data_IF_163324096084
#
_entry.id   IF_163324096084
#
_cell.length_a   1.000
_cell.length_b   1.000
_cell.length_c   1.000
_cell.angle_alpha   90.00
_cell.angle_beta   90.00
_cell.angle_gamma   90.00
#
_symmetry.space_group_name_H-M   'P 1'
#
loop_
_entity.id
_entity.type
_entity.pdbx_description
1 polymer ?
#
# COMPACT_ATOMS: atom_id res chain seq x y z
N UNK A 1 -30.39 -33.63 -26.95
CA UNK A 1 -30.23 -32.94 -25.95
C UNK A 1 -29.22 -31.93 -26.03
N UNK A 2 -30.10 -30.51 -26.40
CA UNK A 2 -28.59 -29.29 -26.88
C UNK A 2 -28.20 -28.96 -25.61
N UNK A 3 -27.73 -28.70 -25.03
CA UNK A 3 -27.21 -27.79 -23.70
C UNK A 3 -27.17 -26.49 -24.19
N UNK A 4 -27.50 -25.66 -24.14
CA UNK A 4 -26.97 -24.23 -24.22
C UNK A 4 -26.36 -23.24 -22.96
N UNK A 5 -25.05 -23.28 -23.56
CA UNK A 5 -24.15 -22.25 -23.02
C UNK A 5 -24.68 -21.13 -22.83
N UNK A 6 -24.41 -20.26 -21.71
CA UNK A 6 -25.03 -19.14 -21.54
C UNK A 6 -23.26 -18.29 -20.63
N UNK A 7 -22.89 -18.02 -22.37
CA UNK A 7 -21.61 -16.89 -21.80
C UNK A 7 -22.21 -15.64 -21.33
N UNK A 8 -22.43 -15.60 -20.43
CA UNK A 8 -22.41 -13.91 -20.03
C UNK A 8 -21.83 -13.13 -20.23
N UNK A 9 -21.75 -12.52 -21.45
CA UNK A 9 -20.98 -11.23 -22.47
C UNK A 9 -21.63 -10.25 -21.53
N UNK A 10 -20.97 -9.65 -20.66
CA UNK A 10 -21.44 -7.84 -20.34
C UNK A 10 -21.20 -7.11 -21.22
N UNK A 11 -22.10 -7.46 -22.43
CA UNK A 11 -21.60 -6.35 -23.35
C UNK A 11 -21.78 -4.88 -22.80
N UNK A 12 -21.26 -3.91 -22.05
CA UNK A 12 -21.47 -2.87 -21.82
C UNK A 12 -22.09 -1.93 -23.01
N UNK A 13 -23.66 -1.69 -23.31
CA UNK A 13 -24.06 -1.25 -24.11
C UNK A 13 -23.47 0.78 -23.40
N UNK A 14 -22.96 1.07 -24.47
CA UNK A 14 -22.29 2.36 -24.32
C UNK A 14 -24.18 3.24 -24.72
N UNK A 15 -24.49 4.02 -24.34
CA UNK A 15 -25.48 4.99 -24.89
C UNK A 15 -24.60 5.87 -25.78
N UNK A 16 -25.42 6.18 -26.96
CA UNK A 16 -24.56 6.98 -28.03
C UNK A 16 -25.50 7.95 -27.25
N UNK A 17 -24.54 9.13 -26.43
CA UNK A 17 -24.84 10.30 -26.27
C UNK A 17 -24.78 10.96 -27.34
N UNK A 18 -25.46 11.67 -28.44
CA UNK A 18 -24.66 13.03 -28.71
C UNK A 18 -24.25 14.04 -28.74
N UNK A 19 -23.16 14.07 -28.37
CA UNK A 19 -21.97 15.46 -27.84
C UNK A 19 -22.80 16.39 -28.36
N UNK A 20 -23.30 17.55 -27.95
CA UNK A 20 -23.37 18.74 -28.07
C UNK A 20 -21.98 19.22 -27.72
N UNK A 21 -20.86 19.99 -28.59
CA UNK A 21 -20.10 20.67 -28.62
C UNK A 21 -20.30 22.05 -27.91
N UNK A 22 -19.52 22.00 -26.22
CA UNK A 22 -19.67 22.92 -26.10
C UNK A 22 -18.38 23.51 -25.21
N UNK A 23 -16.95 24.39 -25.20
CA UNK A 23 -15.96 24.45 -24.54
C UNK A 23 -14.81 23.37 -24.78
N UNK A 24 -13.67 23.55 -25.26
CA UNK A 24 -12.60 23.16 -25.41
C UNK A 24 -11.91 22.79 -24.27
N UNK A 25 -12.48 21.71 -23.12
CA UNK A 25 -11.37 21.28 -22.23
C UNK A 25 -10.09 20.69 -22.38
N UNK A 26 -9.08 21.63 -22.76
CA UNK A 26 -7.53 21.19 -23.39
C UNK A 26 -7.13 19.72 -22.59
N UNK A 27 -6.61 18.74 -23.63
CA UNK A 27 -6.59 17.69 -23.41
C UNK A 27 -5.18 17.94 -22.43
N UNK A 28 -4.88 17.12 -21.62
CA UNK A 28 -3.45 17.51 -20.59
C UNK A 28 -2.86 15.66 -21.44
N UNK A 29 -1.74 15.92 -21.65
CA UNK A 29 -0.76 14.98 -21.68
C UNK A 29 0.06 15.46 -20.79
N UNK A 30 1.02 14.54 -20.40
CA UNK A 30 2.57 14.56 -19.87
C UNK A 30 3.09 13.69 -20.00
N UNK A 31 4.74 13.22 -20.30
CA UNK A 31 5.58 12.67 -19.93
C UNK A 31 6.71 12.89 -18.79
N UNK A 32 6.64 12.17 -18.18
CA UNK A 32 8.04 12.16 -17.06
C UNK A 32 9.03 10.58 -17.21
N UNK A 33 10.51 11.31 -16.97
CA UNK A 33 11.33 10.06 -16.63
C UNK A 33 12.13 10.60 -15.08
N UNK A 34 12.30 9.23 -15.10
CA UNK A 34 12.80 9.39 -13.40
C UNK A 34 13.59 8.35 -13.21
N UNK A 35 15.30 8.74 -12.73
CA UNK A 35 16.53 8.08 -13.14
C UNK A 35 17.08 8.16 -11.32
N UNK A 36 16.83 7.20 -11.03
CA UNK A 36 17.07 7.01 -9.44
C UNK A 36 18.05 6.05 -8.57
N UNK A 37 19.60 6.49 -8.82
CA UNK A 37 20.51 5.05 -8.27
C UNK A 37 20.54 5.55 -6.46
N UNK A 38 20.75 4.22 -5.91
CA UNK A 38 20.79 4.47 -4.56
C UNK A 38 22.15 3.90 -4.47
N UNK A 39 22.98 4.21 -3.52
CA UNK A 39 24.38 3.84 -3.27
C UNK A 39 24.18 3.02 -1.58
N UNK A 40 24.45 1.89 -1.38
CA UNK A 40 23.69 1.83 0.17
C UNK A 40 25.27 0.74 0.92
N UNK A 41 25.67 1.29 2.27
CA UNK A 41 26.59 0.15 2.83
C UNK A 41 26.25 -0.08 3.67
N UNK A 42 25.62 -1.13 3.89
CA UNK A 42 24.93 -2.24 5.23
C UNK A 42 26.19 -2.72 6.11
N UNK A 43 26.36 -2.75 6.70
CA UNK A 43 26.70 -3.21 8.23
C UNK A 43 25.76 -3.99 9.39
N UNK A 44 25.25 -4.76 8.55
CA UNK A 44 23.91 -5.70 9.67
C UNK A 44 22.76 -5.15 7.94
N UNK A 45 21.87 -5.58 8.43
CA UNK A 45 20.25 -5.28 7.95
C UNK A 45 18.90 -5.06 8.61
N UNK A 46 18.15 -6.12 8.56
CA UNK A 46 17.03 -6.28 9.91
C UNK A 46 17.80 -6.95 11.54
N UNK A 47 18.46 -7.46 11.01
CA UNK A 47 19.41 -7.71 12.28
C UNK A 47 21.29 -7.30 12.59
N UNK A 48 21.70 -7.05 13.55
CA UNK A 48 22.98 -6.91 13.78
C UNK A 48 23.81 -8.16 12.52
N UNK A 49 25.04 -7.10 12.45
CA UNK A 49 25.62 -8.20 11.54
C UNK A 49 26.58 -9.24 12.63
N UNK A 50 26.96 -10.56 12.07
CA UNK A 50 27.24 -11.58 13.26
C UNK A 50 28.89 -11.51 12.97
N UNK A 51 29.66 -11.58 13.79
CA UNK A 51 30.97 -11.85 13.94
C UNK A 51 31.67 -12.61 12.49
N UNK A 52 32.65 -11.98 11.91
CA UNK A 52 33.31 -12.81 10.95
C UNK A 52 32.46 -12.33 9.15
N UNK A 53 31.17 -11.58 9.29
CA UNK A 53 30.91 -11.23 8.55
C UNK A 53 30.99 -10.20 7.94
N UNK A 54 30.72 -10.01 6.23
CA UNK A 54 31.73 -8.33 5.74
C UNK A 54 30.74 -7.64 5.69
N UNK A 55 30.35 -6.45 5.99
CA UNK A 55 29.36 -5.60 5.43
C UNK A 55 28.92 -5.59 3.89
N UNK A 56 28.34 -5.02 3.21
CA UNK A 56 27.37 -5.36 2.37
C UNK A 56 27.48 -4.07 1.17
N UNK A 57 27.60 -4.03 -0.26
CA UNK A 57 27.79 -2.89 -0.48
C UNK A 57 27.19 -2.93 -1.60
N UNK A 58 26.13 -1.90 -2.31
CA UNK A 58 25.18 -1.79 -3.62
C UNK A 58 25.21 -0.83 -4.13
N UNK A 59 24.62 -0.89 -5.49
CA UNK A 59 24.21 0.43 -6.16
C UNK A 59 23.06 -0.02 -6.76
N UNK A 60 21.69 0.33 -6.04
CA UNK A 60 20.18 -0.07 -6.78
C UNK A 60 19.93 1.22 -7.63
N UNK A 61 19.31 0.58 -8.67
CA UNK A 61 18.72 1.89 -9.46
C UNK A 61 17.49 1.22 -10.19
N UNK A 62 16.77 2.75 -10.13
CA UNK A 62 15.13 2.38 -11.06
C UNK A 62 15.52 3.60 -12.05
N UNK A 63 14.55 3.19 -13.59
CA UNK A 63 14.64 3.99 -14.38
C UNK A 63 13.20 4.03 -14.41
N UNK A 64 12.43 4.78 -14.58
CA UNK A 64 10.78 4.69 -14.85
C UNK A 64 10.61 5.71 -15.83
N UNK A 65 9.88 5.55 -16.81
CA UNK A 65 9.19 6.37 -18.24
C UNK A 65 7.50 6.52 -17.32
N UNK A 66 7.23 7.50 -17.29
CA UNK A 66 5.52 7.40 -16.85
C UNK A 66 5.07 8.74 -18.06
N UNK A 67 3.46 7.93 -18.25
CA UNK A 67 2.99 8.86 -19.30
C UNK A 67 1.66 9.15 -18.31
N UNK A 68 1.14 10.57 -18.63
CA UNK A 68 -0.52 10.42 -18.18
C UNK A 68 -0.92 11.56 -19.18
N UNK A 69 -2.43 11.12 -19.06
CA UNK A 69 -3.13 11.56 -20.23
C UNK A 69 -4.05 11.87 -19.74
N UNK A 70 -5.17 13.23 -19.80
CA UNK A 70 -6.54 13.32 -19.00
C UNK A 70 -6.81 14.26 -20.28
N UNK A 71 -8.60 13.89 -20.17
CA UNK A 71 -9.66 14.75 -20.34
C UNK A 71 -10.61 14.76 -19.34
N UNK A 72 -11.54 16.00 -19.82
CA UNK A 72 -12.67 15.56 -19.07
C UNK A 72 -13.12 14.83 -18.31
N UNK A 73 -13.54 13.60 -19.18
CA UNK A 73 -13.70 12.26 -18.67
C UNK A 73 -12.90 11.05 -18.33
N UNK A 74 -11.56 11.13 -18.70
CA UNK A 74 -10.70 10.16 -18.48
C UNK A 74 -9.82 10.36 -18.49
N UNK A 75 -9.15 10.07 -17.16
CA UNK A 75 -7.59 9.47 -17.35
C UNK A 75 -6.89 8.56 -17.14
N UNK A 76 -5.89 8.45 -17.67
CA UNK A 76 -5.02 7.30 -18.47
C UNK A 76 -3.78 7.82 -17.77
N UNK A 77 -2.97 6.53 -17.03
CA UNK A 77 -1.20 6.45 -16.71
C UNK A 77 -1.41 5.14 -17.08
N UNK A 78 0.17 5.38 -17.57
CA UNK A 78 1.11 4.49 -17.92
C UNK A 78 2.51 4.75 -17.59
N UNK A 79 3.01 3.76 -16.79
CA UNK A 79 4.54 3.47 -16.15
C UNK A 79 5.25 2.35 -16.12
N UNK A 80 6.19 2.82 -16.96
CA UNK A 80 6.92 1.37 -17.15
C UNK A 80 8.43 1.61 -16.26
N UNK A 81 9.29 0.29 -15.66
CA UNK A 81 10.44 0.82 -15.31
C UNK A 81 11.34 -0.36 -15.17
N UNK A 82 12.43 -0.08 -15.19
CA UNK A 82 13.72 -1.11 -15.03
C UNK A 82 13.90 -0.80 -13.51
N UNK A 83 14.34 -2.00 -12.91
CA UNK A 83 14.76 -2.11 -11.43
C UNK A 83 16.12 -2.90 -11.38
N UNK A 84 17.05 -2.82 -10.85
CA UNK A 84 17.90 -3.59 -10.56
C UNK A 84 18.99 -3.21 -9.88
N UNK A 85 19.88 -4.10 -9.93
CA UNK A 85 21.49 -3.47 -9.12
C UNK A 85 22.33 -3.61 -10.46
N UNK A 86 23.32 -2.50 -10.12
CA UNK A 86 24.71 -1.99 -10.90
C UNK A 86 25.60 -3.90 -11.08
N UNK A 87 25.99 -3.83 -12.48
CA UNK A 87 26.18 -5.15 -12.59
C UNK A 87 25.85 -6.21 -12.69
N UNK A 88 24.16 -5.98 -11.89
CA UNK A 88 23.37 -7.67 -12.37
C UNK A 88 23.08 -8.34 -13.62
N UNK A 89 22.77 -7.10 -13.98
CA UNK A 89 22.86 -7.54 -15.98
C UNK A 89 23.91 -7.84 -16.51
N UNK A 90 24.51 -9.19 -17.32
CA UNK A 90 25.82 -9.06 -17.91
C UNK A 90 25.66 -8.32 -19.11
N UNK A 91 26.70 -8.08 -19.61
CA UNK A 91 26.59 -7.27 -21.07
C UNK A 91 26.08 -8.49 -22.15
N UNK A 92 25.24 -8.45 -23.12
CA UNK A 92 24.73 -8.71 -24.11
C UNK A 92 23.43 -9.72 -23.66
N UNK A 93 22.95 -9.46 -22.46
CA UNK A 93 21.72 -10.26 -22.24
C UNK A 93 20.50 -9.58 -22.76
N UNK A 94 19.88 -10.96 -23.22
CA UNK A 94 18.35 -11.12 -24.02
C UNK A 94 17.57 -10.66 -23.25
N UNK A 95 17.49 -11.04 -22.06
CA UNK A 95 16.31 -10.88 -20.86
C UNK A 95 15.79 -9.54 -20.78
N UNK A 96 15.01 -9.12 -21.14
CA UNK A 96 14.06 -7.83 -20.65
C UNK A 96 13.73 -7.69 -18.93
N UNK A 97 14.26 -6.41 -18.22
CA UNK A 97 13.58 -6.62 -16.99
C UNK A 97 12.98 -5.13 -16.33
N UNK A 98 11.89 -4.90 -17.55
CA UNK A 98 11.16 -4.03 -17.59
C UNK A 98 9.50 -4.50 -16.72
N UNK A 99 9.12 -3.62 -16.35
CA UNK A 99 8.00 -3.85 -15.41
C UNK A 99 7.25 -2.97 -15.57
N UNK A 100 5.80 -3.77 -15.76
CA UNK A 100 5.01 -2.34 -15.83
C UNK A 100 4.39 -2.14 -14.38
N UNK A 101 4.57 -0.90 -14.17
CA UNK A 101 4.31 -0.15 -12.57
C UNK A 101 2.77 0.41 -12.50
N UNK A 102 2.52 0.85 -13.33
CA UNK A 102 1.40 1.61 -13.41
C UNK A 102 0.52 1.52 -14.70
N UNK A 103 -0.53 0.67 -14.91
CA UNK A 103 -1.82 0.86 -16.16
C UNK A 103 -2.71 0.89 -15.84
N UNK A 104 -2.79 1.87 -16.07
CA UNK A 104 -4.87 2.18 -15.63
C UNK A 104 -5.48 3.10 -16.63
N UNK A 105 -7.11 3.11 -16.41
CA UNK A 105 -7.87 4.35 -16.79
C UNK A 105 -8.92 4.43 -15.90
N UNK A 106 -8.96 5.62 -15.57
CA UNK A 106 -10.08 6.15 -14.67
C UNK A 106 -11.83 6.89 -15.58
N UNK A 107 -12.78 6.21 -15.66
CA UNK A 107 -14.07 6.88 -16.08
C UNK A 107 -14.64 7.63 -14.96
N UNK A 108 -14.48 9.13 -15.49
CA UNK A 108 -16.08 9.73 -14.10
C UNK A 108 -16.60 9.99 -14.87
N UNK A 109 -18.02 9.47 -14.29
CA UNK A 109 -19.35 9.62 -14.87
C UNK A 109 -20.59 10.40 -14.47
N UNK A 110 -19.65 11.38 -14.10
CA UNK A 110 -20.32 12.77 -13.32
C UNK A 110 -20.94 12.49 -12.18
N UNK A 111 -21.25 13.57 -11.63
CA UNK A 111 -21.74 13.61 -10.03
C UNK A 111 -21.25 13.33 -9.18
N UNK A 112 -19.41 12.99 -9.03
CA UNK A 112 -18.52 12.24 -8.50
C UNK A 112 -18.37 10.71 -8.53
N UNK A 113 -19.18 10.31 -9.21
CA UNK A 113 -18.84 8.97 -9.41
C UNK A 113 -18.22 8.74 -10.31
N UNK A 114 -16.60 7.65 -10.22
CA UNK A 114 -16.37 7.29 -11.10
C UNK A 114 -15.86 5.69 -11.00
N UNK A 115 -15.14 5.37 -12.00
CA UNK A 115 -14.42 3.60 -12.04
C UNK A 115 -12.63 3.56 -13.12
N UNK A 116 -12.19 3.37 -11.57
CA UNK A 116 -10.70 3.01 -12.24
C UNK A 116 -10.34 1.68 -11.96
N UNK A 117 -9.42 1.07 -13.43
CA UNK A 117 -9.44 -0.25 -13.97
C UNK A 117 -7.65 -0.34 -14.09
N UNK A 118 -7.92 -1.28 -13.75
CA UNK A 118 -6.18 -1.56 -14.31
C UNK A 118 -4.73 -1.60 -12.71
N UNK A 119 -3.85 -1.65 -13.25
CA UNK A 119 -2.37 -1.68 -12.43
C UNK A 119 -2.47 -0.64 -12.08
N UNK A 120 -2.24 -0.37 -10.43
CA UNK A 120 -2.79 0.89 -9.77
C UNK A 120 -1.94 0.62 -8.71
N UNK A 121 -0.96 1.79 -7.99
CA UNK A 121 -1.42 2.33 -6.78
C UNK A 121 -1.66 2.43 -5.79
N UNK A 122 -2.40 1.39 -4.76
CA UNK A 122 -3.18 2.06 -3.44
C UNK A 122 -2.90 2.55 -2.22
N UNK A 123 -2.68 4.04 -2.42
CA UNK A 123 -2.37 4.55 -1.02
C UNK A 123 -4.00 5.64 -0.93
N UNK A 124 -3.57 5.16 1.37
CA UNK A 124 -4.98 5.30 1.54
C UNK A 124 -4.23 6.12 3.12
N UNK A 125 -4.73 6.76 3.46
CA UNK A 125 -4.66 7.68 4.81
C UNK A 125 -3.15 8.27 4.92
N UNK A 126 -2.62 7.65 6.06
CA UNK A 126 -1.41 7.54 6.12
C UNK A 126 -0.23 6.65 5.61
N UNK A 127 -0.94 5.79 4.97
CA UNK A 127 -0.31 4.85 4.23
C UNK A 127 0.06 3.77 5.31
N UNK A 128 -0.28 3.61 6.68
CA UNK A 128 -0.03 2.08 7.31
C UNK A 128 -0.55 0.92 7.09
N UNK A 129 -1.65 0.82 6.19
CA UNK A 129 -2.37 -0.63 5.87
C UNK A 129 -2.37 -0.71 4.22
N UNK A 130 -2.42 0.81 3.48
CA UNK A 130 -2.03 0.33 2.04
C UNK A 130 -1.42 1.72 1.57
N UNK A 131 -0.36 1.27 1.31
CA UNK A 131 0.76 2.58 0.56
C UNK A 131 1.52 1.88 -0.57
N UNK A 132 2.12 2.90 -1.35
CA UNK A 132 3.05 3.11 -2.53
C UNK A 132 4.15 2.50 -2.56
N UNK A 133 4.88 2.38 -1.43
CA UNK A 133 5.92 2.20 -1.30
C UNK A 133 7.13 2.60 -2.04
N UNK A 134 7.29 3.87 -2.47
CA UNK A 134 7.94 3.86 -3.75
C UNK A 134 8.94 4.49 -3.31
N UNK A 135 9.71 4.26 -1.61
CA UNK A 135 10.95 4.83 -1.35
C UNK A 135 11.97 3.26 -2.32
N UNK A 136 11.18 2.38 -1.41
CA UNK A 136 11.57 0.80 -2.58
C UNK A 136 11.59 1.02 -3.89
N UNK A 137 12.92 0.72 -4.69
CA UNK A 137 13.52 0.43 -5.47
C UNK A 137 12.44 0.53 -6.48
N UNK A 138 11.37 -0.99 -6.49
CA UNK A 138 10.23 -1.42 -7.42
C UNK A 138 8.90 -0.04 -7.06
N UNK A 139 8.74 -0.19 -5.88
CA UNK A 139 7.53 0.64 -5.48
C UNK A 139 6.09 -0.77 -5.30
N UNK A 140 5.06 -0.44 -5.33
CA UNK A 140 3.88 -1.41 -5.14
C UNK A 140 3.03 -1.15 -5.70
N UNK A 141 2.29 -1.93 -6.43
CA UNK A 141 1.27 -1.90 -7.00
C UNK A 141 -0.13 -3.36 -7.10
N UNK A 142 -1.46 -3.06 -7.19
CA UNK A 142 -2.13 -4.03 -7.48
C UNK A 142 -2.89 -3.89 -8.44
N UNK A 143 -3.40 -4.86 -9.20
CA UNK A 143 -4.13 -5.20 -10.30
C UNK A 143 -5.78 -5.17 -9.75
N UNK A 144 -6.43 -3.94 -9.96
CA UNK A 144 -7.81 -3.78 -9.23
C UNK A 144 -9.30 -2.74 -9.44
N UNK A 145 -9.95 -2.96 -9.90
CA UNK A 145 -11.20 -2.28 -10.07
C UNK A 145 -11.36 -1.26 -8.55
N UNK A 146 -11.60 -0.52 -8.88
CA UNK A 146 -11.84 0.96 -7.70
C UNK A 146 -13.50 1.84 -8.36
N UNK A 147 -14.13 1.36 -7.50
CA UNK A 147 -15.43 2.09 -7.79
C UNK A 147 -15.33 2.82 -6.71
N UNK A 148 -15.90 4.75 -7.34
CA UNK A 148 -15.61 5.41 -6.15
C UNK A 148 -16.98 6.31 -6.24
N UNK A 149 -17.12 7.13 -5.25
CA UNK A 149 -17.91 8.27 -5.14
C UNK A 149 -17.12 9.59 -4.39
N UNK A 150 -17.00 10.51 -4.63
CA UNK A 150 -16.63 11.39 -3.66
C UNK A 150 -17.94 13.26 -4.18
N UNK A 151 -17.32 13.93 -3.35
CA UNK A 151 -18.25 15.17 -3.29
C UNK A 151 -17.17 15.57 -2.17
N UNK A 152 -17.53 17.10 -1.83
CA UNK A 152 -17.04 18.01 -1.27
C UNK A 152 -16.54 17.66 0.09
N UNK A 153 -17.35 16.32 0.72
CA UNK A 153 -17.10 16.42 1.99
C UNK A 153 -17.03 14.74 2.44
N UNK A 154 -17.49 13.89 1.45
CA UNK A 154 -17.01 12.60 1.52
C UNK A 154 -16.89 11.98 0.45
N UNK A 155 -15.87 11.00 0.70
CA UNK A 155 -15.16 10.03 -0.62
C UNK A 155 -15.40 8.93 -0.35
N UNK A 156 -15.57 7.38 -1.04
CA UNK A 156 -16.20 6.25 -0.85
C UNK A 156 -15.47 5.74 -2.12
N UNK A 157 -14.45 4.55 -1.52
CA UNK A 157 -14.20 3.52 -2.49
C UNK A 157 -14.30 2.50 -2.14
N UNK A 158 -14.94 1.37 -2.96
CA UNK A 158 -14.54 0.47 -2.95
C UNK A 158 -13.63 -0.77 -4.11
N UNK A 159 -13.22 -1.15 -3.93
CA UNK A 159 -11.62 -1.69 -4.35
C UNK A 159 -11.45 -3.31 -4.25
N UNK A 160 -11.75 -4.13 -5.64
CA UNK A 160 -11.79 -5.27 -6.06
C UNK A 160 -10.60 -5.72 -6.79
N UNK A 161 -9.71 -6.95 -6.17
CA UNK A 161 -8.72 -7.00 -6.58
C UNK A 161 -8.70 -8.74 -6.77
N UNK A 162 -8.38 -9.14 -7.79
CA UNK A 162 -8.08 -10.53 -7.79
C UNK A 162 -7.16 -11.44 -9.18
N UNK A 163 -6.39 -11.74 -8.54
CA UNK A 163 -5.18 -12.30 -9.01
C UNK A 163 -5.02 -13.96 -9.14
N UNK A 164 -4.51 -14.53 -10.04
CA UNK A 164 -4.27 -16.16 -11.01
C UNK A 164 -2.81 -16.22 -11.07
N UNK A 165 -2.38 -17.31 -11.01
CA UNK A 165 -1.12 -17.72 -12.05
C UNK A 165 -0.74 -17.64 -12.75
N UNK A 166 -2.02 -18.21 -13.51
CA UNK A 166 -1.99 -18.52 -15.15
C UNK A 166 -3.87 -18.51 -15.64
N UNK A 167 -3.37 -18.24 -16.82
CA UNK A 167 -4.67 -18.37 -17.26
C UNK A 167 -5.23 -20.02 -17.45
N UNK A 168 -6.30 -20.17 -16.91
CA UNK A 168 -7.08 -21.81 -17.21
C UNK A 168 -8.05 -21.79 -17.77
N UNK A 169 -8.15 -23.05 -18.79
CA UNK A 169 -9.50 -23.31 -19.18
C UNK A 169 -10.71 -24.22 -18.66
N UNK A 170 -9.74 -24.73 -17.85
CA UNK A 170 -10.56 -25.71 -16.45
C UNK A 170 -9.44 -26.09 -15.54
N UNK A 171 -10.25 -26.59 -14.47
CA UNK A 171 -9.65 -27.49 -13.44
C UNK A 171 -9.40 -26.26 -12.57
N UNK A 172 -10.00 -25.02 -12.42
CA UNK A 172 -10.04 -24.31 -11.40
C UNK A 172 -9.01 -23.27 -11.67
N UNK A 173 -8.98 -22.42 -10.78
CA UNK A 173 -8.14 -21.10 -10.54
C UNK A 173 -7.19 -20.80 -9.63
N UNK A 174 -6.10 -21.36 -9.35
CA UNK A 174 -4.95 -20.89 -8.32
C UNK A 174 -4.22 -20.00 -8.25
N UNK A 175 -3.90 -19.69 -6.18
CA UNK A 175 -3.06 -18.48 -6.70
C UNK A 175 -2.23 -19.13 -5.13
N UNK A 176 -2.03 -20.11 -5.36
CA UNK A 176 -0.75 -20.72 -4.17
C UNK A 176 0.24 -20.28 -3.63
N UNK A 177 0.89 -19.75 -4.66
CA UNK A 177 2.38 -19.63 -4.68
C UNK A 177 2.84 -18.35 -5.64
N UNK A 178 1.50 -17.26 -5.71
CA UNK A 178 1.83 -16.23 -6.93
C UNK A 178 2.34 -15.20 -6.30
N UNK A 179 2.82 -14.01 -6.90
CA UNK A 179 4.05 -13.15 -6.78
C UNK A 179 2.88 -11.49 -5.45
N UNK A 180 1.56 -11.99 -6.10
CA UNK A 180 1.11 -11.07 -5.17
C UNK A 180 0.68 -11.87 -3.73
N UNK A 181 0.74 -10.76 -2.43
CA UNK A 181 0.29 -11.76 -1.38
C UNK A 181 -1.41 -12.19 -0.79
N UNK A 182 -1.81 -12.09 -2.34
CA UNK A 182 -3.10 -12.47 -1.82
C UNK A 182 -4.01 -13.11 -3.47
N UNK A 183 -5.04 -13.85 -3.16
CA UNK A 183 -5.69 -14.29 -4.18
C UNK A 183 -6.61 -13.03 -4.57
N UNK A 184 -7.33 -12.88 -3.43
CA UNK A 184 -8.05 -11.62 -4.15
C UNK A 184 -8.73 -10.67 -2.57
N UNK A 185 -9.06 -9.57 -3.42
CA UNK A 185 -8.65 -8.64 -1.76
C UNK A 185 -10.65 -7.62 -2.81
N UNK A 186 -11.04 -7.26 -1.33
CA UNK A 186 -12.43 -7.02 -1.39
C UNK A 186 -12.14 -5.61 -0.12
N UNK A 187 -12.00 -4.70 -0.21
CA UNK A 187 -12.07 -3.18 0.63
C UNK A 187 -12.85 -2.33 0.41
N UNK A 188 -13.83 -1.62 1.18
CA UNK A 188 -14.38 -0.44 1.06
C UNK A 188 -13.81 0.88 1.94
N UNK A 189 -13.09 1.79 1.78
CA UNK A 189 -12.65 3.04 2.37
C UNK A 189 -13.55 3.96 2.18
N UNK A 190 -13.58 4.63 3.15
CA UNK A 190 -14.49 6.02 3.23
C UNK A 190 -13.75 7.05 4.13
N UNK A 191 -13.93 8.26 3.44
CA UNK A 191 -13.39 9.51 4.35
C UNK A 191 -14.59 10.44 4.09
N UNK A 192 -14.52 10.64 5.28
CA UNK A 192 -15.11 12.22 5.73
C UNK A 192 -14.03 13.52 6.30
N UNK A 193 -14.35 14.68 5.30
CA UNK A 193 -13.60 16.18 5.70
C UNK A 193 -14.74 17.15 6.47
N UNK A 194 -14.31 17.48 7.27
CA UNK A 194 -15.04 18.49 7.75
C UNK A 194 -15.05 19.89 7.11
N UNK A 195 -16.00 21.17 7.08
CA UNK A 195 -16.35 22.30 6.23
C UNK A 195 -15.41 23.02 7.24
N UNK A 196 -16.36 23.57 8.58
CA UNK A 196 -15.79 24.31 9.32
C UNK A 196 -14.48 24.45 10.27
N UNK A 197 -14.28 22.84 10.55
CA UNK A 197 -13.05 22.72 11.57
C UNK A 197 -12.28 21.82 10.42
N UNK A 198 -10.84 21.91 10.76
CA UNK A 198 -9.58 21.10 9.88
C UNK A 198 -9.70 19.52 10.70
N UNK A 199 -10.97 18.94 10.07
CA UNK A 199 -10.97 17.41 10.71
C UNK A 199 -11.17 16.68 9.82
N UNK A 200 -10.46 15.67 9.58
CA UNK A 200 -10.86 14.11 8.97
C UNK A 200 -10.76 12.97 9.92
N UNK A 201 -11.88 12.42 9.18
CA UNK A 201 -11.78 10.77 9.53
C UNK A 201 -11.79 9.54 8.61
N UNK A 202 -11.20 9.02 8.25
CA UNK A 202 -11.44 7.62 7.29
C UNK A 202 -11.94 6.17 8.20
N UNK A 203 -12.58 5.47 7.60
CA UNK A 203 -12.89 4.28 7.80
C UNK A 203 -12.44 3.34 7.09
N UNK A 204 -11.77 2.04 7.07
CA UNK A 204 -11.51 0.96 6.36
C UNK A 204 -11.70 -0.51 6.63
N UNK A 205 -12.63 -0.85 5.54
CA UNK A 205 -12.60 -2.33 5.80
C UNK A 205 -11.90 -3.18 4.81
N UNK A 206 -11.12 -4.20 5.28
CA UNK A 206 -10.41 -4.94 3.66
C UNK A 206 -10.79 -6.45 4.13
N UNK A 207 -11.42 -6.85 3.30
CA UNK A 207 -11.18 -8.53 3.43
C UNK A 207 -10.04 -9.00 2.14
N UNK A 208 -9.07 -9.94 3.00
CA UNK A 208 -8.44 -10.56 1.82
C UNK A 208 -8.19 -12.27 1.65
N UNK A 209 -8.35 -12.50 0.95
CA UNK A 209 -8.24 -13.97 0.52
C UNK A 209 -7.10 -14.58 0.31
N UNK A 210 -6.31 -15.68 1.35
CA UNK A 210 -5.14 -16.07 1.37
C UNK A 210 -5.45 -17.18 0.88
N UNK A 211 -4.41 -17.67 -0.31
CA UNK A 211 -4.37 -19.00 -0.77
C UNK A 211 -3.44 -19.87 -0.41
N UNK A 212 -3.81 -21.17 -0.10
CA UNK A 212 -2.72 -22.24 0.26
C UNK A 212 -2.81 -23.28 0.31
N UNK A 213 -1.93 -24.18 -0.22
CA UNK A 213 -2.21 -25.82 -0.68
C UNK A 213 -1.34 -25.92 -2.17
N UNK A 214 -1.83 -27.04 -2.80
CA UNK A 214 -0.82 -27.19 -3.91
C UNK A 214 -1.69 -27.10 -5.28
N UNK A 215 -1.43 -26.11 -6.58
CA UNK A 215 -2.16 -26.09 -7.63
C UNK A 215 -2.05 -27.34 -8.32
N UNK A 216 -0.95 -27.88 -8.37
CA UNK A 216 -1.20 -29.57 -9.41
C UNK A 216 -1.63 -30.51 -8.47
N UNK A 217 -2.53 -30.39 -7.19
CA UNK A 217 -3.39 -31.52 -6.73
C UNK A 217 -4.86 -31.11 -7.11
N UNK A 218 -5.03 -29.72 -7.57
CA UNK A 218 -6.48 -29.32 -7.26
C UNK A 218 -6.53 -28.90 -5.11
N UNK A 219 -5.97 -29.01 -4.72
CA UNK A 219 -6.26 -29.12 -3.32
C UNK A 219 -5.61 -28.07 -2.83
N UNK A 220 -6.27 -26.51 -3.05
CA UNK A 220 -6.22 -24.87 -2.42
C UNK A 220 -7.48 -24.41 -1.93
N UNK A 221 -6.79 -23.84 -0.50
CA UNK A 221 -7.57 -23.32 0.42
C UNK A 221 -7.83 -22.06 0.36
N UNK A 222 -8.47 -21.23 0.15
CA UNK A 222 -8.87 -20.01 0.39
C UNK A 222 -9.00 -19.44 1.90
N UNK A 223 -8.62 -18.73 2.84
CA UNK A 223 -8.63 -18.08 4.49
C UNK A 223 -9.12 -16.47 4.06
N UNK A 224 -9.56 -16.40 4.66
CA UNK A 224 -10.09 -14.89 4.85
C UNK A 224 -9.44 -14.15 6.01
N UNK A 225 -8.45 -12.91 5.94
CA UNK A 225 -8.19 -12.11 6.95
C UNK A 225 -8.89 -10.64 6.57
N UNK A 226 -9.71 -10.44 7.70
CA UNK A 226 -10.50 -9.24 7.97
C UNK A 226 -9.56 -8.41 8.25
N UNK A 227 -9.21 -6.68 7.70
CA UNK A 227 -8.88 -5.90 8.71
C UNK A 227 -9.54 -4.68 8.62
N UNK A 228 -10.27 -4.17 9.50
CA UNK A 228 -10.98 -2.82 9.72
C UNK A 228 -10.58 -2.09 10.85
N UNK A 229 -10.56 -0.87 10.80
CA UNK A 229 -10.36 0.60 11.39
C UNK A 229 -10.85 1.75 10.90
N UNK A 230 -10.04 3.03 11.49
CA UNK A 230 -10.48 4.42 11.01
C UNK A 230 -8.81 5.09 11.32
N UNK A 231 -8.95 6.15 10.48
CA UNK A 231 -7.41 7.27 11.10
C UNK A 231 -8.22 8.30 10.65
N UNK A 232 -8.16 9.44 11.93
CA UNK A 232 -8.72 10.47 12.20
C UNK A 232 -7.16 11.74 12.01
N UNK A 233 -7.98 13.09 11.27
CA UNK A 233 -6.70 13.51 11.62
C UNK A 233 -7.76 15.25 12.17
N UNK A 234 -6.79 15.86 12.82
CA UNK A 234 -7.20 17.12 13.56
C UNK A 234 -6.29 18.37 13.26
N UNK A 235 -6.35 19.51 12.27
CA UNK A 235 -5.20 20.31 12.43
C UNK A 235 -5.65 22.02 12.46
N UNK A 236 -5.91 22.13 14.16
CA UNK A 236 -5.74 23.51 14.47
C UNK A 236 -4.94 24.35 14.89
N UNK A 237 -5.17 25.41 13.75
CA UNK A 237 -3.87 26.34 13.83
C UNK A 237 -1.92 25.37 13.74
N UNK A 238 -1.31 25.77 14.25
CA UNK A 238 -0.16 25.25 14.93
C UNK A 238 -0.11 23.85 14.98
N UNK A 239 -1.06 23.23 15.48
CA UNK A 239 -1.03 22.04 15.46
C UNK A 239 -1.48 21.15 14.30
N UNK A 240 -0.53 19.50 14.30
CA UNK A 240 -1.34 18.04 13.80
C UNK A 240 -1.64 17.15 15.05
N UNK A 241 -2.64 16.43 14.93
CA UNK A 241 -3.10 15.47 15.54
C UNK A 241 -3.57 14.22 14.63
N UNK A 242 -3.14 13.45 14.69
CA UNK A 242 -3.52 12.09 13.92
C UNK A 242 -3.55 11.22 14.92
N UNK A 243 -4.21 10.24 14.26
CA UNK A 243 -4.64 8.98 15.28
C UNK A 243 -5.14 7.68 13.84
N UNK A 244 -4.61 6.66 14.76
CA UNK A 244 -5.16 5.34 13.68
C UNK A 244 -5.17 4.46 14.59
N UNK A 245 -6.23 3.42 14.80
CA UNK A 245 -6.86 2.41 15.09
C UNK A 245 -7.36 1.31 14.18
N UNK A 246 -6.33 0.12 13.97
CA UNK A 246 -6.98 -1.04 13.46
C UNK A 246 -6.99 -2.52 14.07
N UNK A 247 -8.21 -3.49 13.86
CA UNK A 247 -8.38 -4.21 14.24
C UNK A 247 -8.08 -5.69 13.02
N UNK A 248 -7.64 -6.67 13.83
CA UNK A 248 -7.95 -8.02 12.46
C UNK A 248 -8.18 -9.51 12.78
N UNK A 249 -9.08 -9.99 12.16
CA UNK A 249 -9.43 -10.82 12.31
C UNK A 249 -9.65 -12.03 11.73
N UNK A 250 -10.33 -13.16 11.77
CA UNK A 250 -10.45 -13.84 10.55
C UNK A 250 -9.29 -15.10 10.64
N UNK A 251 -8.91 -16.04 9.53
CA UNK A 251 -7.74 -16.95 9.74
C UNK A 251 -6.79 -16.00 8.65
N UNK A 252 -5.36 -16.16 9.35
CA UNK A 252 -4.21 -16.08 8.26
C UNK A 252 -3.97 -17.30 7.41
N UNK A 253 -3.02 -17.15 6.80
CA UNK A 253 -2.23 -17.91 5.59
C UNK A 253 -2.45 -19.50 6.30
N UNK A 254 -1.82 -19.80 7.38
CA UNK A 254 -1.63 -20.61 8.39
C UNK A 254 -2.45 -21.30 9.06
N UNK A 255 -4.25 -21.09 9.18
CA UNK A 255 -5.29 -21.00 9.31
C UNK A 255 -5.38 -20.84 10.86
N UNK A 256 -4.86 -20.32 11.10
CA UNK A 256 -4.61 -20.06 12.60
C UNK A 256 -5.57 -18.94 12.82
N UNK A 257 -6.27 -19.09 14.20
CA UNK A 257 -7.85 -17.74 14.11
C UNK A 257 -6.94 -16.40 14.56
N UNK A 258 -6.72 -15.23 14.29
CA UNK A 258 -5.96 -13.90 13.94
C UNK A 258 -7.38 -13.26 15.40
N UNK A 259 -6.87 -12.56 15.78
CA UNK A 259 -7.29 -11.47 17.16
C UNK A 259 -6.36 -10.69 17.58
N UNK A 260 -5.86 -9.78 16.32
CA UNK A 260 -4.54 -8.49 16.50
C UNK A 260 -4.80 -7.11 16.41
N UNK A 261 -3.94 -6.21 17.04
CA UNK A 261 -5.07 -4.87 16.40
C UNK A 261 -3.45 -3.93 16.58
N UNK A 262 -3.78 -3.01 16.05
CA UNK A 262 -2.68 -1.48 15.99
C UNK A 262 -3.00 -0.69 16.03
N UNK A 263 -2.56 0.70 17.16
CA UNK A 263 -2.94 1.75 17.74
C UNK A 263 -1.66 2.54 17.19
N UNK A 264 -2.10 3.91 16.88
CA UNK A 264 -1.09 5.15 16.56
C UNK A 264 -1.72 6.60 17.05
N UNK A 265 -0.74 6.86 17.65
CA UNK A 265 -1.23 8.60 17.54
C UNK A 265 0.06 9.34 17.80
N UNK A 266 -0.16 10.52 17.11
CA UNK A 266 0.58 11.23 16.84
C UNK A 266 0.35 12.91 17.02
N UNK A 267 1.04 14.06 18.00
CA UNK A 267 0.63 15.05 17.82
C UNK A 267 2.32 15.83 17.57
N UNK A 268 2.14 16.71 16.74
CA UNK A 268 3.24 17.87 16.35
C UNK A 268 2.21 19.43 16.40
N UNK A 269 3.46 20.18 16.89
CA UNK A 269 3.24 21.50 17.00
C UNK A 269 4.62 22.30 16.04
N UNK A 270 3.98 23.13 15.45
CA UNK A 270 4.57 24.35 14.65
C UNK A 270 4.75 25.69 15.60
N UNK A 271 6.22 25.95 16.10
CA UNK A 271 6.29 27.31 16.69
C UNK A 271 6.45 28.03 15.09
N UNK A 272 6.69 28.16 14.47
CA UNK A 272 6.70 28.98 13.51
C UNK A 272 7.33 28.28 11.69
N UNK A 273 7.40 29.25 11.09
CA UNK A 273 7.88 28.40 9.54
C UNK A 273 9.39 27.22 9.81
N UNK A 274 10.09 27.90 10.42
CA UNK A 274 11.39 27.23 11.01
C UNK A 274 11.42 25.64 11.56
N UNK A 275 10.90 25.93 12.69
CA UNK A 275 10.99 25.29 13.87
C UNK A 275 9.44 24.51 14.04
N UNK A 276 9.33 23.17 14.70
CA UNK A 276 8.36 22.53 15.13
C UNK A 276 8.88 21.25 15.90
N UNK A 277 7.94 20.34 16.67
CA UNK A 277 8.04 19.33 17.43
C UNK A 277 7.10 18.24 16.99
N UNK A 278 7.45 16.92 17.37
CA UNK A 278 6.56 15.81 17.04
C UNK A 278 6.46 15.28 18.58
N UNK A 279 5.41 14.09 18.84
CA UNK A 279 5.52 13.16 19.47
C UNK A 279 4.33 12.21 18.85
N UNK A 280 5.02 11.05 19.11
CA UNK A 280 4.31 9.70 18.47
C UNK A 280 4.22 8.40 19.49
N UNK A 281 2.84 8.02 19.60
CA UNK A 281 3.38 6.64 20.16
C UNK A 281 2.56 5.67 18.81
N UNK A 282 2.99 4.32 18.83
CA UNK A 282 2.26 3.53 17.63
C UNK A 282 2.82 1.58 18.88
N UNK A 283 1.64 1.45 18.96
CA UNK A 283 1.69 0.09 18.97
C UNK A 283 0.81 -0.91 18.15
N UNK A 284 1.87 -1.83 18.17
CA UNK A 284 1.66 -3.43 17.32
C UNK A 284 1.68 -4.63 18.14
N UNK A 285 0.34 -5.11 18.18
CA UNK A 285 0.16 -6.47 19.24
C UNK A 285 0.98 -7.56 18.70
N UNK A 286 1.69 -8.04 19.41
CA UNK A 286 2.32 -9.49 19.50
C UNK A 286 1.49 -10.50 19.93
N UNK A 287 2.20 -12.26 19.26
CA UNK A 287 1.92 -13.06 19.58
C UNK A 287 2.91 -14.02 20.48
N UNK A 288 2.55 -14.51 21.70
CA UNK A 288 3.59 -15.14 22.74
C UNK A 288 3.63 -16.65 22.09
N UNK A 289 2.90 -17.18 21.34
CA UNK A 289 3.00 -18.94 20.67
C UNK A 289 2.13 -19.70 21.98
N UNK A 290 1.14 -19.24 22.31
CA UNK A 290 0.57 -20.03 23.29
C UNK A 290 -0.16 -20.05 23.57
N UNK A 291 -1.20 -19.14 22.72
CA UNK A 291 -2.93 -19.48 23.07
C UNK A 291 -3.49 -19.77 21.94
N UNK A 292 -4.85 -19.69 21.65
CA UNK A 292 -5.68 -20.51 20.36
C UNK A 292 -5.69 -19.30 19.66
N UNK A 293 -5.23 -18.14 19.57
CA UNK A 293 -5.71 -16.90 18.59
C UNK A 293 -4.21 -16.54 18.42
N UNK A 294 -3.37 -16.14 16.63
CA UNK A 294 -2.62 -15.30 16.46
C UNK A 294 -2.86 -13.84 17.08
N UNK A 295 -2.28 -13.26 17.71
CA UNK A 295 -2.39 -11.55 18.26
C UNK A 295 -1.90 -10.92 17.72
N UNK A 296 -0.24 -11.14 16.62
CA UNK A 296 0.57 -10.48 15.99
C UNK A 296 -0.47 -9.89 14.87
N UNK A 297 -0.10 -8.36 15.14
CA UNK A 297 -0.73 -7.25 13.58
C UNK A 297 0.17 -7.50 12.92
N UNK A 298 -0.38 -7.94 11.67
CA UNK A 298 0.13 -7.70 10.19
C UNK A 298 -0.08 -5.95 9.55
N UNK A 299 0.66 -5.04 9.49
CA UNK A 299 1.30 -3.85 8.89
C UNK A 299 0.53 -4.28 7.48
N UNK A 300 0.36 -5.06 6.47
CA UNK A 300 -0.08 -5.77 4.71
C UNK A 300 0.84 -4.65 4.46
N UNK A 301 0.14 -4.10 3.65
CA UNK A 301 0.78 -3.40 2.30
C UNK A 301 1.22 -1.55 2.41
N UNK A 302 1.30 -1.53 3.89
CA UNK A 302 1.43 0.18 4.27
C UNK A 302 2.83 -0.19 3.50
N UNK A 303 3.28 1.08 3.65
CA UNK A 303 4.86 2.22 3.91
C UNK A 303 5.19 2.36 4.92
N UNK A 304 5.69 0.95 5.51
CA UNK A 304 6.20 0.81 6.60
C UNK A 304 7.81 1.45 7.07
N UNK A 305 8.49 1.94 6.30
CA UNK A 305 9.56 2.48 6.43
C UNK A 305 9.37 4.06 6.84
N UNK A 306 8.09 4.40 6.51
CA UNK A 306 7.89 5.82 7.06
C UNK A 306 7.81 5.67 8.20
N UNK A 307 7.52 4.72 9.46
CA UNK A 307 6.98 4.43 10.98
C UNK A 307 8.05 3.72 11.55
N UNK A 308 7.95 3.59 12.76
CA UNK A 308 9.02 2.54 13.46
C UNK A 308 10.91 2.44 12.97
N UNK A 309 11.03 3.51 13.07
CA UNK A 309 12.69 4.42 13.03
C UNK A 309 12.99 3.99 10.78
N UNK A 310 14.06 4.67 10.82
CA UNK A 310 14.43 4.92 9.22
C UNK A 310 15.47 3.45 9.21
N UNK A 311 15.83 2.54 9.52
CA UNK A 311 16.71 1.32 10.10
C UNK A 311 16.09 -0.29 9.43
N UNK A 312 14.62 -0.06 10.08
CA UNK A 312 13.61 -0.88 9.74
C UNK A 312 14.19 -1.93 10.42
N UNK A 313 14.70 -2.22 11.66
CA UNK A 313 15.40 -3.00 12.57
C UNK A 313 13.61 -4.04 13.23
N UNK A 314 12.98 -2.80 13.90
CA UNK A 314 11.89 -3.28 15.25
C UNK A 314 10.73 -3.11 13.99
N UNK A 315 10.15 -3.08 13.41
CA UNK A 315 8.91 -3.38 12.71
C UNK A 315 8.38 -4.55 12.45
N UNK A 316 9.35 -5.30 11.97
CA UNK A 316 9.06 -6.74 11.64
C UNK A 316 8.67 -7.71 12.86
N UNK A 317 6.81 -8.16 12.54
CA UNK A 317 6.60 -9.03 13.51
C UNK A 317 6.94 -10.30 13.02
N UNK A 318 8.79 -10.43 12.95
CA UNK A 318 8.81 -12.33 12.42
C UNK A 318 8.66 -13.06 13.98
N UNK A 319 8.01 -14.38 13.90
CA UNK A 319 8.34 -15.46 14.66
C UNK A 319 9.97 -15.60 15.29
N UNK A 320 10.26 -15.26 16.46
CA UNK A 320 11.59 -15.62 17.08
C UNK A 320 11.20 -16.03 18.03
N UNK A 321 12.25 -17.40 18.53
CA UNK A 321 12.08 -18.11 19.74
C UNK A 321 10.55 -18.69 20.03
N UNK A 322 9.72 -18.99 19.10
CA UNK A 322 8.72 -18.85 19.50
C UNK A 322 7.41 -17.84 19.58
N UNK A 323 7.84 -17.09 19.54
CA UNK A 323 6.43 -16.21 19.43
C UNK A 323 6.82 -14.74 18.28
N UNK A 324 6.02 -14.22 18.11
CA UNK A 324 6.18 -12.54 17.44
C UNK A 324 5.91 -11.46 18.13
N UNK A 325 6.92 -10.59 17.98
CA UNK A 325 6.98 -10.22 19.38
C UNK A 325 6.24 -8.70 19.40
N UNK A 326 5.58 -8.26 18.72
CA UNK A 326 4.88 -6.91 18.24
C UNK A 326 6.11 -5.44 18.55
N UNK A 327 5.36 -5.07 18.29
CA UNK A 327 5.74 -3.61 18.38
C UNK A 327 5.31 -2.49 19.55
N UNK A 328 6.24 -1.47 20.36
CA UNK A 328 5.45 -0.07 21.33
C UNK A 328 6.85 0.70 20.51
N UNK A 329 6.45 1.57 19.76
CA UNK A 329 7.26 2.69 19.36
C UNK A 329 7.37 4.07 20.07
N UNK A 330 8.20 4.58 21.24
CA UNK A 330 7.52 6.02 21.69
C UNK A 330 8.52 6.63 20.70
N UNK A 331 8.31 8.18 20.15
CA UNK A 331 9.09 9.18 19.84
C UNK A 331 8.67 10.29 19.53
N UNK A 332 10.23 10.81 19.78
CA UNK A 332 10.11 12.24 20.21
C UNK A 332 10.88 13.12 19.34
N UNK A 333 10.35 14.10 18.29
CA UNK A 333 11.39 14.88 17.34
C UNK A 333 11.09 16.10 17.27
N UNK A 334 12.69 16.63 16.61
CA UNK A 334 12.28 18.17 16.51
C UNK A 334 12.12 18.20 14.80
N UNK A 335 11.92 19.58 14.22
CA UNK A 335 11.93 19.80 12.57
C UNK A 335 12.89 20.94 12.64
N UNK A 336 13.49 21.20 11.75
CA UNK A 336 14.30 22.39 11.60
C UNK A 336 13.94 22.46 9.95
N UNK A 337 13.36 23.47 9.46
CA UNK A 337 13.54 24.28 8.00
C UNK A 337 14.50 25.12 8.12
N UNK A 338 15.75 25.02 7.54
CA UNK A 338 16.94 26.21 7.04
C UNK A 338 16.13 27.07 5.88
N UNK A 339 15.34 26.82 5.17
CA UNK A 339 15.41 27.21 3.74
C UNK A 339 13.80 26.38 3.07
N UNK A 340 13.31 26.76 1.92
CA UNK A 340 12.39 26.24 1.17
C UNK A 340 13.22 24.77 0.40
N UNK A 341 14.76 25.08 0.88
CA UNK A 341 15.27 23.64 -0.54
C UNK A 341 15.59 22.89 0.87
N UNK A 342 16.14 23.04 2.43
CA UNK A 342 16.44 22.33 3.32
C UNK A 342 15.98 22.24 4.63
N UNK A 343 15.33 21.08 4.50
CA UNK A 343 14.33 20.61 5.81
C UNK A 343 14.97 19.17 6.19
N UNK A 344 15.15 19.59 7.51
CA UNK A 344 15.93 18.79 8.91
C UNK A 344 15.03 18.33 9.95
N UNK A 345 15.03 16.69 9.99
CA UNK A 345 14.37 16.26 11.19
C UNK A 345 15.40 15.37 12.23
N UNK A 346 15.05 15.36 12.90
CA UNK A 346 15.86 14.70 13.63
C UNK A 346 14.41 13.94 14.83
N UNK A 347 14.71 12.77 15.32
CA UNK A 347 13.92 11.93 15.90
C UNK A 347 14.63 10.94 17.25
N UNK A 348 14.26 10.47 18.14
CA UNK A 348 14.57 9.96 18.96
C UNK A 348 13.28 8.98 19.22
N UNK A 349 13.83 7.63 19.32
CA UNK A 349 12.64 5.75 19.28
C UNK A 349 13.11 5.44 20.63
N UNK A 350 11.76 5.13 21.05
CA UNK A 350 12.65 4.27 22.40
C UNK A 350 11.27 2.62 22.32
N UNK A 351 11.89 1.63 21.45
CA UNK A 351 11.17 0.87 20.94
C UNK A 351 11.26 -0.48 22.05
N UNK A 352 10.25 -1.08 22.28
CA UNK A 352 9.95 -2.00 23.16
C UNK A 352 8.95 -3.45 22.34
N UNK A 353 9.40 -4.39 23.21
CA UNK A 353 8.06 -5.21 22.34
C UNK A 353 7.01 -5.24 22.68
N UNK A 354 5.78 -5.86 22.25
CA UNK A 354 4.01 -5.70 22.72
C UNK A 354 4.20 -6.88 23.87
N UNK A 355 4.88 -7.92 23.79
CA UNK A 355 4.95 -9.26 24.38
C UNK A 355 6.48 -9.90 24.61
#
# INVERSE_FOLDING_TARGET
>A
MKTFYWSLVLMMLLPSMAYTQNTEKENEFSMSMQIRPRAEYRNGAWFPRNEGVKAASSINNRARLSIDYKRSDLEIKMSAQHVGVWGQDPQLDKNGRFVLNEAWAKLDFGHGLFAQLGRQALVYDDERILGGLDWNVAGRYHDALKLGYANKNNEVHLILAFNQNDEKKIGGTYYASGAQPYKNMQTVWYHYKADVIPFGASLLFMNLGLETGDAATQDSHTRYLQTMGTYLTYKPGSWSLDGAFYYQTGKNKDAEKVSALMGSVQAAYAFDKTWGVVASFDYLSGDKGNGDKFKAFDPLYGTHHKFYGSMDYFYANLFVNGYAPGLMDSRIGARFRASDKVDMELNYHYFTTAV
#
